data_IF_197840941122
#
_entry.id   IF_197840941122
#
_cell.length_a   1.000
_cell.length_b   1.000
_cell.length_c   1.000
_cell.angle_alpha   90.00
_cell.angle_beta   90.00
_cell.angle_gamma   90.00
#
_symmetry.space_group_name_H-M   'P 1'
#
loop_
_entity.id
_entity.type
_entity.pdbx_description
1 polymer ?
#
# COMPACT_ATOMS: atom_id res chain seq x y z
N UNK A 1 -2.16 -28.65 9.85
CA UNK A 1 -0.81 -28.63 9.06
C UNK A 1 -0.27 -27.65 9.08
N UNK A 2 0.86 -27.24 9.55
CA UNK A 2 1.63 -26.16 9.40
C UNK A 2 2.09 -25.94 7.82
N UNK A 3 1.37 -24.45 7.86
CA UNK A 3 1.86 -23.63 6.49
C UNK A 3 3.34 -23.21 6.81
N UNK A 4 4.26 -23.79 5.44
CA UNK A 4 5.51 -22.97 4.73
C UNK A 4 5.29 -21.71 5.69
N UNK A 5 6.40 -20.93 6.22
CA UNK A 5 6.77 -19.75 6.74
C UNK A 5 7.70 -19.33 5.26
N UNK A 6 7.34 -17.78 5.08
CA UNK A 6 7.70 -17.73 3.66
C UNK A 6 8.73 -16.52 4.25
N UNK A 7 9.71 -16.88 3.31
CA UNK A 7 10.94 -15.93 3.51
C UNK A 7 11.16 -14.99 2.00
N UNK A 8 11.07 -13.90 1.81
CA UNK A 8 10.59 -12.73 3.50
C UNK A 8 9.80 -12.74 3.74
N UNK A 9 9.55 -12.09 5.48
CA UNK A 9 8.32 -11.99 6.02
C UNK A 9 7.22 -11.05 5.85
N UNK A 10 8.15 -10.18 4.98
CA UNK A 10 7.13 -8.91 4.48
C UNK A 10 7.15 -8.95 2.90
N UNK A 11 6.06 -8.78 2.25
CA UNK A 11 5.99 -7.83 1.19
C UNK A 11 5.51 -6.51 1.09
N UNK A 12 6.44 -5.84 0.26
CA UNK A 12 5.95 -4.63 -0.01
C UNK A 12 5.32 -4.23 -1.50
N UNK A 13 4.21 -3.84 -1.45
CA UNK A 13 3.78 -3.85 -3.11
C UNK A 13 3.79 -1.99 -3.12
N UNK A 14 4.36 -1.63 -4.47
CA UNK A 14 4.88 -0.27 -4.95
C UNK A 14 4.13 -0.31 -6.18
N UNK A 15 3.88 0.64 -6.39
CA UNK A 15 3.40 1.16 -7.93
C UNK A 15 2.37 2.68 -7.99
N UNK A 16 1.87 2.92 -9.63
CA UNK A 16 1.37 4.33 -9.85
C UNK A 16 0.06 4.11 -8.75
N UNK A 17 -0.51 5.66 -8.50
CA UNK A 17 -1.97 5.65 -8.01
C UNK A 17 -2.98 6.11 -9.02
N UNK A 18 -3.98 4.63 -8.38
CA UNK A 18 -4.93 3.84 -9.41
C UNK A 18 -4.13 2.56 -10.09
N UNK A 19 -2.89 1.96 -9.58
CA UNK A 19 -2.74 0.60 -10.15
C UNK A 19 -2.94 -0.84 -9.26
N UNK A 20 -4.19 -0.26 -8.13
CA UNK A 20 -4.96 -1.08 -7.84
C UNK A 20 -4.25 -2.02 -6.63
N UNK A 21 -3.24 -1.37 -6.06
CA UNK A 21 -1.91 -1.75 -5.17
C UNK A 21 -2.91 -2.41 -3.79
N UNK A 22 -3.78 -1.42 -3.41
CA UNK A 22 -4.66 -1.71 -2.14
C UNK A 22 -5.67 -2.72 -1.97
N UNK A 23 -6.09 -3.23 -3.32
CA UNK A 23 -6.99 -4.64 -3.94
C UNK A 23 -5.82 -5.83 -3.47
N UNK A 24 -4.82 -5.56 -4.23
CA UNK A 24 -3.68 -6.71 -4.30
C UNK A 24 -2.94 -7.06 -2.98
N UNK A 25 -2.89 -6.31 -2.36
CA UNK A 25 -2.19 -6.24 -0.83
C UNK A 25 -3.53 -7.28 -0.02
N UNK A 26 -4.51 -6.76 -0.46
CA UNK A 26 -5.88 -7.56 0.25
C UNK A 26 -5.92 -9.03 0.09
N UNK A 27 -5.97 -8.99 -1.30
CA UNK A 27 -5.97 -10.14 -2.21
C UNK A 27 -4.82 -11.28 -1.36
N UNK A 28 -3.51 -10.85 -0.79
CA UNK A 28 -2.12 -11.32 -0.77
C UNK A 28 -2.60 -11.44 1.00
N UNK A 29 -3.45 -10.82 1.71
CA UNK A 29 -3.24 -10.73 3.01
C UNK A 29 -4.35 -11.88 3.11
N UNK A 30 -5.01 -11.81 2.41
CA UNK A 30 -6.21 -13.07 2.09
C UNK A 30 -5.58 -14.36 2.15
N UNK A 31 -5.09 -14.72 1.14
CA UNK A 31 -4.39 -15.96 0.33
C UNK A 31 -3.25 -16.38 1.31
N UNK A 32 -2.11 -15.35 2.21
CA UNK A 32 -0.82 -15.98 3.13
C UNK A 32 -1.79 -15.91 4.54
N UNK A 33 -2.69 -15.37 4.67
CA UNK A 33 -3.23 -15.21 5.98
C UNK A 33 -1.64 -14.41 7.06
N UNK A 34 -1.63 -13.29 6.66
CA UNK A 34 -0.58 -12.42 6.37
C UNK A 34 -1.66 -11.06 7.30
N UNK A 35 -0.92 -10.47 8.07
CA UNK A 35 -0.94 -8.90 8.31
C UNK A 35 -1.09 -7.90 7.40
N UNK A 36 -2.00 -7.43 6.83
CA UNK A 36 -2.41 -6.34 5.60
C UNK A 36 -1.85 -4.44 7.04
N UNK A 37 -0.72 -4.03 5.91
CA UNK A 37 -0.47 -2.51 6.58
C UNK A 37 -1.17 -1.77 5.38
N UNK A 38 -1.93 -0.72 5.69
CA UNK A 38 -2.37 0.31 4.31
C UNK A 38 -1.61 1.43 4.60
N UNK A 39 -1.34 2.52 3.67
CA UNK A 39 -0.83 3.74 3.68
C UNK A 39 -2.04 4.57 4.64
N UNK A 40 -1.68 5.63 5.14
CA UNK A 40 -2.56 6.90 5.59
C UNK A 40 -2.59 8.07 4.83
N UNK A 41 -3.18 8.12 3.51
CA UNK A 41 -3.15 8.98 2.90
C UNK A 41 -3.18 10.34 3.68
N UNK A 42 -4.84 10.35 4.58
CA UNK A 42 -5.23 11.48 5.23
C UNK A 42 -4.57 11.91 6.19
N UNK A 43 -3.60 11.45 6.71
CA UNK A 43 -2.63 11.98 8.05
C UNK A 43 -1.13 12.52 6.82
N UNK A 44 -1.12 12.60 5.54
CA UNK A 44 -0.25 13.42 5.27
C UNK A 44 -0.46 15.04 4.83
N UNK A 45 -0.02 16.13 5.66
CA UNK A 45 -0.48 17.22 5.05
C UNK A 45 -0.05 18.36 4.15
N UNK A 46 0.14 16.81 2.91
CA UNK A 46 0.92 17.73 2.41
C UNK A 46 0.37 17.43 1.09
N UNK A 47 -0.12 16.08 0.73
CA UNK A 47 -0.58 15.82 -0.38
C UNK A 47 -2.42 16.58 -1.02
N UNK A 48 -2.96 17.02 0.03
CA UNK A 48 -4.10 17.96 -0.36
C UNK A 48 -3.71 19.06 -1.02
N UNK A 49 -3.13 19.73 -0.46
CA UNK A 49 -1.89 21.05 -1.35
C UNK A 49 -1.47 20.73 -2.33
N UNK A 50 -0.40 20.08 -2.42
CA UNK A 50 0.06 19.44 -3.95
C UNK A 50 -0.91 19.32 -4.84
N UNK A 51 -2.74 18.72 -4.73
CA UNK A 51 -3.62 18.55 -5.44
C UNK A 51 -3.75 19.69 -6.18
N UNK A 52 -4.21 21.06 -5.34
CA UNK A 52 -4.28 22.46 -5.48
C UNK A 52 -3.45 23.20 -6.27
N UNK A 53 -1.99 23.06 -6.41
CA UNK A 53 -1.78 23.21 -7.36
C UNK A 53 -0.07 22.61 -7.27
N UNK A 54 -0.33 21.77 -7.93
CA UNK A 54 0.65 21.00 -8.81
C UNK A 54 1.72 21.53 -9.45
N UNK A 55 1.52 22.52 -9.92
CA UNK A 55 3.10 23.06 -10.44
C UNK A 55 4.13 24.04 -9.42
N UNK A 56 3.78 24.53 -8.31
CA UNK A 56 4.46 25.06 -7.28
C UNK A 56 4.91 24.06 -6.46
N UNK A 57 4.38 22.71 -6.87
CA UNK A 57 4.78 21.85 -5.51
C UNK A 57 5.10 20.39 -6.30
N UNK A 58 5.37 20.65 -7.47
CA UNK A 58 6.02 19.68 -8.26
C UNK A 58 7.68 19.49 -7.88
#
# INVERSE_FOLDING_TARGET
MNKPYIEPRFIAVEGAIGAGKTSLSQLLGQQYDARVLLENDEANPFIAKFYQDRESHA
#
